data_IF_320587463125
#
_entry.id   IF_320587463125
#
_cell.length_a   1.000
_cell.length_b   1.000
_cell.length_c   1.000
_cell.angle_alpha   90.00
_cell.angle_beta   90.00
_cell.angle_gamma   90.00
#
_symmetry.space_group_name_H-M   'P 1'
#
loop_
_entity.id
_entity.type
_entity.pdbx_description
1 polymer ?
#
# COMPACT_ATOMS: atom_id res chain seq x y z
N UNK A 1 22.56 30.16 -0.25
CA UNK A 1 22.53 28.91 -0.47
C UNK A 1 21.44 28.23 -0.03
N UNK A 2 20.39 28.83 -0.05
CA UNK A 2 19.15 28.17 1.11
C UNK A 2 18.41 26.44 -0.14
N UNK A 3 19.00 26.21 0.71
CA UNK A 3 18.52 24.30 -0.12
C UNK A 3 17.23 24.18 1.05
N UNK A 4 16.03 24.51 0.53
CA UNK A 4 14.82 24.19 0.95
C UNK A 4 14.73 22.63 1.56
N UNK A 5 15.42 22.37 2.72
CA UNK A 5 14.90 21.39 3.00
C UNK A 5 12.78 20.23 2.75
N UNK A 6 12.83 20.47 1.57
CA UNK A 6 11.24 19.50 0.76
C UNK A 6 11.77 18.12 1.60
N UNK A 7 11.43 17.72 2.78
CA UNK A 7 10.86 16.19 3.22
C UNK A 7 10.21 15.99 1.59
N UNK A 8 10.92 15.30 1.26
CA UNK A 8 10.70 14.12 -0.33
C UNK A 8 10.16 13.21 0.50
N UNK A 9 8.28 13.66 0.46
CA UNK A 9 7.26 12.97 0.36
C UNK A 9 6.93 11.99 -0.38
N UNK A 10 7.15 12.70 -1.75
CA UNK A 10 7.05 12.19 -3.10
C UNK A 10 7.69 10.24 -3.30
N UNK A 11 9.16 10.29 -2.64
CA UNK A 11 9.33 8.54 -2.68
C UNK A 11 8.24 8.38 -1.31
N UNK A 12 8.24 8.80 -0.66
CA UNK A 12 7.19 7.36 0.66
C UNK A 12 6.18 7.76 -0.63
N UNK A 13 5.02 8.44 -0.94
CA UNK A 13 4.07 8.32 -1.98
C UNK A 13 4.01 7.17 -2.66
N UNK A 14 5.35 7.14 -3.76
CA UNK A 14 5.49 6.00 -4.22
C UNK A 14 5.96 4.97 -4.17
N UNK A 15 6.24 4.82 -2.81
CA UNK A 15 6.73 3.81 -2.23
C UNK A 15 5.14 2.87 -2.01
N UNK A 16 4.39 3.70 -1.26
CA UNK A 16 2.90 3.38 -0.98
C UNK A 16 2.34 2.90 -2.12
N UNK A 17 2.35 3.67 -3.89
CA UNK A 17 1.75 2.94 -4.85
C UNK A 17 1.80 2.12 -5.27
N UNK A 18 3.57 1.48 -4.90
CA UNK A 18 4.40 0.06 -5.75
C UNK A 18 3.07 -0.84 -4.64
N UNK A 19 3.39 -1.03 -3.27
CA UNK A 19 3.21 -1.70 -2.46
C UNK A 19 1.28 -2.20 -3.01
N UNK A 20 0.16 -0.56 -3.46
CA UNK A 20 -0.55 -0.48 -3.66
C UNK A 20 -0.89 -2.11 -4.82
N UNK A 21 0.14 -2.03 -5.81
CA UNK A 21 -0.04 -2.15 -6.81
C UNK A 21 0.04 -3.71 -6.84
N UNK A 22 1.21 -3.81 -5.93
CA UNK A 22 1.64 -5.61 -5.54
C UNK A 22 0.42 -5.99 -4.81
N UNK A 23 -0.26 -5.57 -4.48
CA UNK A 23 -1.10 -5.75 -3.17
C UNK A 23 -2.14 -6.45 -4.01
N UNK A 24 -2.50 -5.40 -4.90
CA UNK A 24 -3.89 -5.53 -6.03
C UNK A 24 -3.76 -6.93 -6.73
N UNK A 25 -2.30 -7.10 -7.84
CA UNK A 25 -2.09 -7.67 -8.22
C UNK A 25 -2.27 -9.32 -7.64
N UNK A 26 -1.09 -9.44 -6.51
CA UNK A 26 -1.16 -10.45 -5.72
C UNK A 26 -2.35 -11.48 -5.67
N UNK A 27 -3.15 -10.12 -4.85
CA UNK A 27 -4.52 -10.71 -4.48
C UNK A 27 -5.85 -10.28 -5.28
N UNK A 28 -5.63 -10.22 -6.44
CA UNK A 28 -6.96 -9.71 -6.60
C UNK A 28 -7.98 -8.68 -6.58
N UNK A 29 -7.25 -7.45 -5.33
CA UNK A 29 -8.68 -6.90 -4.60
C UNK A 29 -8.11 -5.68 -5.43
N UNK A 30 -8.96 -4.71 -5.26
CA UNK A 30 -9.47 -3.43 -5.83
C UNK A 30 -8.26 -2.74 -5.56
N UNK A 31 -7.25 -1.71 -6.05
CA UNK A 31 -6.38 -1.01 -5.39
C UNK A 31 -6.93 0.22 -4.59
N UNK A 32 -7.94 0.64 -4.02
CA UNK A 32 -8.68 1.10 -2.85
C UNK A 32 -8.53 0.07 -1.53
N UNK A 33 -8.95 -1.30 -1.89
CA UNK A 33 -8.70 -1.96 -0.53
C UNK A 33 -7.69 -2.35 -0.37
N UNK A 34 -6.65 -2.37 -1.15
CA UNK A 34 -5.21 -2.21 -0.80
C UNK A 34 -4.63 -1.32 -0.22
N UNK A 35 -5.08 0.12 -0.67
CA UNK A 35 -4.53 1.33 0.00
C UNK A 35 -5.41 1.00 1.71
N UNK A 36 -6.37 0.68 1.86
CA UNK A 36 -7.31 0.39 2.85
C UNK A 36 -6.21 -0.27 4.06
N UNK A 37 -5.84 -1.44 3.84
CA UNK A 37 -5.15 -2.47 4.04
C UNK A 37 -3.63 -1.95 4.56
N UNK A 38 -3.06 -1.53 3.18
CA UNK A 38 -1.86 -0.65 3.83
C UNK A 38 -1.76 0.33 4.94
N UNK A 39 -2.96 1.54 4.57
CA UNK A 39 -3.35 2.08 6.08
C UNK A 39 -3.50 1.77 6.95
N UNK A 40 -3.92 0.29 7.44
CA UNK A 40 -4.49 -0.68 8.72
C UNK A 40 -3.32 -1.19 9.01
N UNK A 41 -2.49 -2.11 8.31
CA UNK A 41 -1.23 -2.65 8.79
C UNK A 41 -0.02 -2.42 8.49
N UNK A 42 0.07 -1.49 7.70
CA UNK A 42 0.92 -0.75 7.52
C UNK A 42 2.02 -1.74 6.07
N UNK A 43 3.27 -1.88 6.30
CA UNK A 43 4.23 -2.60 5.48
C UNK A 43 3.58 -4.60 5.78
N UNK A 44 3.17 -4.75 6.22
CA UNK A 44 3.15 -6.18 6.77
C UNK A 44 2.63 -7.01 6.35
N UNK A 45 3.14 -7.34 4.79
CA UNK A 45 2.24 -8.38 4.31
C UNK A 45 1.84 -9.61 4.21
N UNK A 46 2.19 -10.31 4.96
CA UNK A 46 1.68 -11.29 5.69
C UNK A 46 0.43 -11.11 6.23
N UNK A 47 -0.23 -10.42 6.54
CA UNK A 47 -1.50 -9.78 7.39
C UNK A 47 -2.30 -9.08 5.97
N UNK A 48 -1.35 -8.51 5.18
CA UNK A 48 -2.44 -7.91 3.65
C UNK A 48 -2.86 -8.66 3.29
N UNK A 49 -1.91 -9.72 2.53
CA UNK A 49 -2.39 -10.80 2.13
C UNK A 49 -3.65 -11.73 2.58
N UNK A 50 -3.69 -11.86 3.88
CA UNK A 50 -4.93 -12.62 4.32
C UNK A 50 -6.24 -12.06 5.02
N UNK A 51 -6.29 -10.78 4.94
CA UNK A 51 -7.15 -9.92 5.38
C UNK A 51 -7.51 -9.37 3.73
N UNK A 52 -7.00 -9.79 2.41
CA UNK A 52 -7.19 -9.42 1.45
C UNK A 52 -7.70 -10.96 0.43
N UNK A 53 -7.57 -11.93 0.84
CA UNK A 53 -8.14 -13.40 0.21
C UNK A 53 -9.24 -13.30 1.58
N UNK A 54 -9.23 -12.63 2.63
CA UNK A 54 -10.96 -13.26 3.26
C UNK A 54 -11.75 -11.71 2.38
N UNK A 55 -11.44 -10.40 2.30
CA UNK A 55 -11.84 -9.91 1.42
C UNK A 55 -12.82 -10.22 0.10
N UNK A 56 -12.34 -11.03 -0.38
CA UNK A 56 -12.54 -12.04 -1.95
C UNK A 56 -13.28 -12.89 -1.76
N UNK A 57 -13.33 -13.76 0.20
CA UNK A 57 -15.19 -14.69 0.17
C UNK A 57 -16.13 -13.78 0.85
N UNK A 58 -16.31 -12.59 0.65
CA UNK A 58 -17.25 -11.68 0.91
C UNK A 58 -17.93 -11.20 -0.03
#
# INVERSE_FOLDING_TARGET
MARKKSTDTSRVKKGAELEVEHLAEVTDVTPKQARALLRKHGADWQRLKDEAEDLKEE
#
